data_IF_997098124537
#
_entry.id   IF_997098124537
#
_cell.length_a   1.000
_cell.length_b   1.000
_cell.length_c   1.000
_cell.angle_alpha   90.00
_cell.angle_beta   90.00
_cell.angle_gamma   90.00
#
_symmetry.space_group_name_H-M   'P 1'
#
loop_
_entity.id
_entity.type
_entity.pdbx_description
1 polymer ?
#
# COMPACT_ATOMS: atom_id res chain seq x y z
N UNK A 1 33.07 -14.58 25.41
CA UNK A 1 32.20 -13.98 24.59
C UNK A 1 31.33 -14.03 24.17
N UNK A 2 31.91 -14.93 22.73
CA UNK A 2 30.83 -15.44 21.13
C UNK A 2 30.10 -16.57 21.92
N UNK A 3 30.06 -17.30 22.65
CA UNK A 3 29.57 -18.17 23.32
C UNK A 3 28.25 -17.57 24.43
N UNK A 4 28.39 -16.69 24.61
CA UNK A 4 27.33 -15.97 25.48
C UNK A 4 26.64 -15.36 25.15
N UNK A 5 26.90 -14.70 23.77
CA UNK A 5 25.74 -13.76 22.89
C UNK A 5 24.90 -14.80 22.19
N UNK A 6 25.29 -16.58 22.20
CA UNK A 6 24.38 -17.26 21.11
C UNK A 6 23.96 -17.81 22.54
N UNK A 7 24.02 -17.88 23.69
CA UNK A 7 23.14 -18.46 24.50
C UNK A 7 21.96 -17.09 25.33
N UNK A 8 22.38 -16.18 24.72
CA UNK A 8 21.29 -15.11 24.96
C UNK A 8 20.31 -14.79 23.97
N UNK A 9 20.82 -14.99 22.79
CA UNK A 9 20.18 -14.92 21.95
C UNK A 9 19.07 -16.68 21.49
N UNK A 10 20.21 -17.35 22.36
CA UNK A 10 18.68 -18.56 22.43
C UNK A 10 17.39 -18.46 23.78
N UNK A 11 17.63 -18.41 24.26
CA UNK A 11 17.04 -17.33 25.32
C UNK A 11 15.91 -16.40 24.98
N UNK A 12 16.38 -15.71 23.83
CA UNK A 12 15.32 -14.60 23.50
C UNK A 12 14.53 -15.56 22.18
N UNK A 13 15.13 -16.04 21.71
CA UNK A 13 14.26 -17.41 20.71
C UNK A 13 13.08 -17.87 21.58
N UNK A 14 13.41 -18.44 22.65
CA UNK A 14 13.08 -19.55 23.62
C UNK A 14 11.74 -19.15 24.46
N UNK A 15 11.78 -17.48 25.02
CA UNK A 15 11.06 -16.73 25.38
C UNK A 15 9.40 -16.18 24.44
N UNK A 16 9.42 -16.45 23.20
CA UNK A 16 8.90 -16.36 22.15
C UNK A 16 8.17 -17.83 22.12
N UNK A 17 8.09 -18.36 22.61
CA UNK A 17 7.19 -19.98 22.59
C UNK A 17 6.15 -20.03 23.81
N UNK A 18 5.57 -18.39 24.46
CA UNK A 18 4.60 -18.87 24.98
C UNK A 18 3.17 -19.39 24.46
N UNK A 19 2.67 -20.21 24.80
CA UNK A 19 1.60 -20.49 24.78
C UNK A 19 0.36 -19.92 24.31
N UNK A 20 0.01 -19.08 23.31
CA UNK A 20 -0.40 -17.88 22.35
C UNK A 20 -1.94 -18.37 22.91
N UNK A 21 -2.14 -17.53 23.58
CA UNK A 21 -3.40 -17.68 24.17
C UNK A 21 -4.71 -17.92 22.70
N UNK A 22 -5.68 -18.65 23.21
CA UNK A 22 -6.91 -18.69 22.09
C UNK A 22 -8.07 -17.88 22.32
N UNK A 23 -7.86 -16.83 20.87
CA UNK A 23 -9.15 -15.97 20.56
C UNK A 23 -10.18 -16.91 20.32
N UNK A 24 -10.86 -15.92 21.03
CA UNK A 24 -12.37 -16.13 21.14
C UNK A 24 -13.07 -14.69 20.15
N UNK A 25 -14.32 -15.08 19.50
CA UNK A 25 -15.46 -14.12 18.93
C UNK A 25 -14.68 -12.75 18.39
N UNK A 26 -15.21 -11.69 17.88
CA UNK A 26 -14.39 -10.38 17.37
C UNK A 26 -12.89 -10.22 17.85
N UNK A 27 -12.18 -10.17 17.46
CA UNK A 27 -10.78 -9.66 17.68
C UNK A 27 -10.30 -8.69 16.85
N UNK A 28 -9.52 -7.57 17.10
CA UNK A 28 -8.54 -6.64 16.25
C UNK A 28 -7.38 -6.47 16.27
N UNK A 29 -6.68 -6.05 15.44
CA UNK A 29 -5.02 -5.64 15.06
C UNK A 29 -5.24 -4.33 14.45
N UNK A 30 -4.77 -3.04 14.75
CA UNK A 30 -4.76 -2.06 14.39
C UNK A 30 -3.63 -1.49 14.44
N UNK A 31 -3.05 -0.98 13.69
CA UNK A 31 -1.52 -0.44 13.01
C UNK A 31 -1.72 1.11 12.70
N UNK A 32 -1.31 2.05 13.59
CA UNK A 32 -0.90 3.58 12.74
C UNK A 32 -0.27 3.16 10.91
N UNK A 33 -1.06 4.08 10.26
CA UNK A 33 -0.17 3.94 9.04
C UNK A 33 0.21 5.95 8.94
N UNK A 34 2.00 5.75 9.48
CA UNK A 34 2.54 6.71 10.06
C UNK A 34 4.06 6.73 9.12
N UNK A 35 4.04 7.33 7.68
CA UNK A 35 5.26 7.28 7.18
C UNK A 35 5.33 8.88 6.37
N UNK A 36 6.69 9.48 5.75
CA UNK A 36 7.28 10.42 5.26
C UNK A 36 7.87 10.30 4.25
N UNK A 37 7.50 11.16 2.92
CA UNK A 37 7.80 11.23 1.54
C UNK A 37 8.10 13.26 1.61
N UNK A 38 9.90 13.38 1.19
CA UNK A 38 9.30 14.38 0.68
C UNK A 38 8.76 15.26 -0.46
N UNK A 39 7.88 14.59 -1.24
CA UNK A 39 7.33 15.25 -2.42
C UNK A 39 5.83 15.63 -1.90
N UNK A 40 5.19 14.25 -1.23
CA UNK A 40 4.05 13.78 -0.94
C UNK A 40 3.34 14.43 0.64
N UNK A 41 4.86 14.76 1.63
CA UNK A 41 4.81 14.78 2.67
C UNK A 41 4.37 13.57 3.68
N UNK A 42 3.62 14.13 4.92
CA UNK A 42 3.83 12.92 5.86
C UNK A 42 2.37 12.35 5.83
N UNK A 43 2.40 11.00 5.69
CA UNK A 43 1.34 10.04 5.70
C UNK A 43 1.10 9.82 7.31
N UNK A 44 -0.58 10.27 7.46
CA UNK A 44 -1.40 9.83 8.53
C UNK A 44 -2.81 8.93 8.11
N UNK A 45 -2.75 8.15 8.76
CA UNK A 45 -4.03 7.10 9.26
C UNK A 45 -4.05 6.26 9.90
N UNK A 46 -5.09 5.28 9.81
CA UNK A 46 -4.72 3.96 10.35
C UNK A 46 -4.97 2.33 9.40
N UNK A 47 -4.67 1.86 9.78
CA UNK A 47 -5.23 0.54 9.21
C UNK A 47 -5.55 -0.54 10.28
N UNK A 48 -6.72 -1.64 9.92
CA UNK A 48 -7.48 -2.51 11.23
C UNK A 48 -8.00 -3.71 10.69
N UNK A 49 -7.76 -4.57 11.15
CA UNK A 49 -8.02 -6.31 10.78
C UNK A 49 -8.94 -6.64 12.01
N UNK A 50 -9.79 -6.60 11.32
CA UNK A 50 -10.90 -7.50 12.71
C UNK A 50 -11.11 -9.04 12.20
N UNK A 51 -10.83 -9.62 13.13
CA UNK A 51 -11.07 -11.19 12.99
C UNK A 51 -12.45 -12.04 14.30
N UNK A 52 -13.12 -12.80 13.28
CA UNK A 52 -14.11 -13.12 13.90
C UNK A 52 -13.55 -14.79 14.16
N UNK A 53 -13.45 -15.27 15.38
CA UNK A 53 -12.82 -17.03 15.80
C UNK A 53 -13.86 -17.49 16.26
N UNK A 54 -14.93 -16.86 16.58
CA UNK A 54 -15.95 -17.60 16.81
C UNK A 54 -16.12 -17.99 18.67
N UNK A 55 -15.55 -19.50 18.42
CA UNK A 55 -15.54 -20.24 20.34
C UNK A 55 -14.27 -20.04 20.34
N UNK A 56 -13.38 -20.06 19.31
CA UNK A 56 -11.80 -20.24 19.17
C UNK A 56 -11.24 -21.92 18.79
N UNK A 57 -12.34 -22.64 18.93
CA UNK A 57 -12.16 -23.76 18.25
C UNK A 57 -11.14 -24.23 17.09
N UNK A 58 -10.95 -23.17 15.87
CA UNK A 58 -10.36 -23.32 15.00
C UNK A 58 -9.07 -22.02 15.15
N UNK A 59 -8.94 -21.32 16.02
CA UNK A 59 -7.53 -20.99 16.02
C UNK A 59 -6.82 -21.44 15.49
N UNK A 60 -5.58 -21.15 14.76
CA UNK A 60 -5.59 -19.17 14.39
C UNK A 60 -6.19 -19.43 13.24
N UNK A 61 -7.22 -20.32 12.97
CA UNK A 61 -8.15 -19.74 11.83
C UNK A 61 -8.98 -18.66 12.02
N UNK A 62 -9.92 -18.49 11.27
CA UNK A 62 -11.06 -17.38 11.45
C UNK A 62 -12.55 -17.86 10.64
N UNK A 63 -13.62 -17.73 11.11
CA UNK A 63 -14.57 -17.26 10.49
C UNK A 63 -14.38 -16.34 9.21
N UNK A 64 -14.25 -14.85 9.72
CA UNK A 64 -14.37 -13.73 8.90
C UNK A 64 -13.32 -12.94 9.05
N UNK A 65 -12.48 -12.03 8.08
CA UNK A 65 -12.10 -11.23 7.95
C UNK A 65 -11.98 -9.99 7.59
N UNK A 66 -12.43 -8.77 8.04
CA UNK A 66 -12.35 -7.53 7.42
C UNK A 66 -11.00 -6.60 7.68
N UNK A 67 -10.52 -6.02 6.64
CA UNK A 67 -9.52 -5.55 6.34
C UNK A 67 -10.17 -3.88 5.99
N UNK A 68 -9.58 -2.76 7.02
CA UNK A 68 -9.72 -1.47 6.74
C UNK A 68 -8.94 -0.63 6.72
N UNK A 69 -8.31 0.07 5.79
CA UNK A 69 -7.67 1.00 5.81
C UNK A 69 -7.86 2.20 5.18
N UNK A 70 -7.68 3.56 5.97
CA UNK A 70 -7.70 4.85 5.73
C UNK A 70 -6.17 5.73 6.27
N UNK A 71 -5.32 6.31 5.00
CA UNK A 71 -4.52 6.39 5.11
C UNK A 71 -4.25 8.33 3.69
N UNK A 72 -3.45 8.61 4.51
CA UNK A 72 -3.81 10.16 3.36
C UNK A 72 -2.12 10.56 4.05
N UNK A 73 -1.73 11.14 2.55
CA UNK A 73 -0.20 11.94 2.65
C UNK A 73 -1.23 13.83 3.64
N UNK A 74 -0.24 14.72 3.99
CA UNK A 74 -0.76 15.94 3.74
C UNK A 74 -0.83 16.58 2.39
N UNK A 75 -0.15 16.14 1.25
CA UNK A 75 -0.55 16.32 -0.03
C UNK A 75 -1.15 15.85 -0.78
N UNK A 76 -2.36 15.08 -0.14
CA UNK A 76 -3.48 14.39 -0.12
C UNK A 76 -3.23 13.24 -0.93
N UNK A 77 -2.21 12.59 -1.49
CA UNK A 77 -2.58 11.32 -1.50
C UNK A 77 -2.94 10.24 -1.13
N UNK A 78 -4.27 9.26 -1.22
CA UNK A 78 -4.80 8.75 -0.25
C UNK A 78 -4.64 6.66 -0.79
N UNK A 79 -4.84 6.36 0.48
CA UNK A 79 -5.01 5.29 0.68
C UNK A 79 -6.89 4.78 1.36
N UNK A 80 -7.71 4.30 0.29
CA UNK A 80 -8.90 3.91 1.24
C UNK A 80 -9.47 2.52 0.57
N UNK A 81 -9.19 1.87 1.65
CA UNK A 81 -9.45 -0.08 1.37
C UNK A 81 -10.19 -0.62 1.80
N UNK A 82 -11.39 -1.36 2.07
CA UNK A 82 -12.23 -2.37 2.77
C UNK A 82 -11.98 -3.58 1.73
N UNK A 83 -11.55 -4.77 2.77
CA UNK A 83 -11.52 -6.23 2.31
C UNK A 83 -12.08 -6.83 3.06
N UNK A 84 -12.40 -7.60 2.30
CA UNK A 84 -13.33 -9.29 3.26
C UNK A 84 -12.63 -10.37 2.79
N UNK A 85 -13.02 -11.33 3.57
CA UNK A 85 -12.43 -13.09 3.46
C UNK A 85 -13.24 -13.26 4.52
N UNK A 86 -13.56 -14.77 3.83
CA UNK A 86 -14.21 -16.03 4.70
C UNK A 86 -14.35 -17.06 3.90
N UNK A 87 -13.83 -18.09 4.45
CA UNK A 87 -13.93 -20.19 4.24
C UNK A 87 -15.48 -20.43 4.46
N UNK A 88 -16.26 -19.20 4.96
CA UNK A 88 -17.35 -19.88 6.32
C UNK A 88 -18.84 -18.90 5.49
N UNK A 89 -18.86 -17.68 4.64
CA UNK A 89 -19.59 -17.17 4.20
C UNK A 89 -20.34 -18.12 3.14
N UNK A 90 -19.87 -18.84 2.29
CA UNK A 90 -20.35 -19.54 1.11
C UNK A 90 -19.77 -21.55 1.44
N UNK A 91 -20.58 -22.33 1.63
CA UNK A 91 -20.31 -22.99 2.23
C UNK A 91 -19.34 -23.99 0.67
N UNK A 92 -18.25 -24.65 0.98
CA UNK A 92 -17.20 -24.91 0.52
C UNK A 92 -16.52 -23.82 -0.50
N UNK A 93 -16.58 -22.94 -0.31
CA UNK A 93 -15.74 -21.64 -1.09
C UNK A 93 -15.24 -20.76 0.01
N UNK A 94 -13.96 -20.47 -0.40
CA UNK A 94 -13.37 -18.82 0.30
C UNK A 94 -13.94 -17.72 -0.96
N UNK A 95 -14.65 -16.73 -0.01
CA UNK A 95 -14.79 -15.56 -0.85
C UNK A 95 -14.42 -14.72 -0.40
N UNK A 96 -13.52 -14.08 -0.88
CA UNK A 96 -12.56 -12.81 -0.78
C UNK A 96 -12.55 -11.65 -1.76
N UNK A 97 -13.21 -10.39 -0.96
CA UNK A 97 -13.32 -9.31 -2.06
C UNK A 97 -12.69 -8.26 -1.75
N UNK A 98 -12.84 -7.17 -2.10
CA UNK A 98 -11.58 -5.83 -1.80
C UNK A 98 -12.00 -4.79 -2.87
N UNK A 99 -12.03 -3.84 -1.83
CA UNK A 99 -12.54 -2.52 -3.00
C UNK A 99 -11.25 -1.50 -2.32
N UNK A 100 -10.79 -0.89 -3.22
CA UNK A 100 -10.00 0.21 -2.94
C UNK A 100 -9.93 1.38 -3.67
N UNK A 101 -9.89 2.54 -3.06
CA UNK A 101 -9.60 3.79 -3.93
C UNK A 101 -8.48 4.59 -3.65
N UNK A 102 -7.09 5.06 -4.37
CA UNK A 102 -6.32 5.48 -4.22
C UNK A 102 -5.87 6.54 -5.19
N UNK A 103 -6.41 7.82 -4.74
CA UNK A 103 -5.94 8.85 -5.81
C UNK A 103 -4.42 9.48 -4.85
N UNK A 104 -3.59 9.05 -5.92
CA UNK A 104 -2.29 9.63 -6.12
C UNK A 104 -1.84 10.76 -6.83
N UNK A 105 -1.26 12.04 -6.13
CA UNK A 105 -1.04 13.27 -6.85
C UNK A 105 0.44 13.35 -7.38
N UNK A 106 1.40 12.29 -7.07
CA UNK A 106 2.76 12.16 -7.40
C UNK A 106 3.12 10.78 -7.82
N UNK A 107 2.66 9.97 -8.25
CA UNK A 107 2.58 8.50 -8.64
C UNK A 107 3.21 8.51 -10.01
N UNK A 108 4.53 7.65 -10.25
CA UNK A 108 5.90 7.48 -10.61
C UNK A 108 5.45 7.08 -11.45
N UNK A 109 5.76 7.87 -12.89
CA UNK A 109 5.72 7.93 -14.65
C UNK A 109 7.24 7.95 -15.00
N UNK A 110 7.72 6.33 -15.55
CA UNK A 110 8.44 6.62 -16.36
C UNK A 110 8.82 6.39 -17.92
N UNK A 111 7.55 6.65 -18.20
CA UNK A 111 6.99 5.96 -19.80
C UNK A 111 6.54 4.67 -19.61
N UNK A 112 5.87 4.76 -21.51
CA UNK A 112 4.69 3.59 -21.00
C UNK A 112 5.96 2.40 -21.50
N UNK A 113 6.83 2.50 -21.86
CA UNK A 113 8.17 0.98 -22.14
C UNK A 113 8.49 0.50 -20.82
N UNK A 114 8.07 0.55 -19.65
CA UNK A 114 8.29 -0.21 -18.58
C UNK A 114 9.98 -0.31 -18.21
N UNK A 115 10.25 -1.57 -17.93
CA UNK A 115 11.64 -1.56 -18.47
C UNK A 115 12.34 -0.66 -18.88
N UNK A 116 12.66 -0.94 -20.20
CA UNK A 116 12.73 -0.11 -21.38
C UNK A 116 12.88 1.17 -21.15
N UNK A 117 12.39 1.86 -20.08
CA UNK A 117 11.91 3.34 -20.07
C UNK A 117 13.37 3.88 -19.61
N UNK A 118 14.10 4.88 -19.93
CA UNK A 118 15.19 5.76 -19.62
C UNK A 118 14.69 6.74 -18.89
N UNK A 119 15.72 6.38 -16.98
CA UNK A 119 15.74 7.58 -16.26
C UNK A 119 16.69 8.17 -16.21
N UNK A 120 16.95 9.57 -15.82
CA UNK A 120 17.75 10.21 -16.27
C UNK A 120 18.19 10.59 -14.56
N UNK A 121 18.76 10.54 -13.96
CA UNK A 121 19.09 10.82 -12.12
C UNK A 121 18.94 12.50 -12.37
N UNK A 122 19.63 13.04 -12.83
CA UNK A 122 20.03 14.67 -12.98
C UNK A 122 19.17 15.38 -13.14
N UNK A 123 17.71 14.74 -13.85
CA UNK A 123 16.67 15.80 -13.93
C UNK A 123 15.96 16.21 -13.00
N UNK A 124 16.04 14.90 -11.67
CA UNK A 124 15.71 15.04 -10.14
C UNK A 124 16.23 15.80 -9.36
N UNK A 125 17.36 15.39 -9.47
CA UNK A 125 18.97 15.94 -8.54
C UNK A 125 18.47 17.37 -8.02
N UNK A 126 17.81 17.93 -6.89
CA UNK A 126 17.63 18.66 -6.70
C UNK A 126 19.21 19.88 -6.16
N UNK A 127 20.13 19.03 -5.82
CA UNK A 127 21.34 19.54 -5.28
C UNK A 127 22.11 20.22 -6.95
N UNK A 128 21.41 19.68 -7.87
CA UNK A 128 22.14 20.36 -9.46
C UNK A 128 21.57 21.55 -9.31
N UNK A 129 22.17 22.70 -9.61
CA UNK A 129 22.32 24.54 -10.32
C UNK A 129 21.63 23.66 -11.66
N UNK A 130 20.96 24.28 -12.57
CA UNK A 130 19.95 24.59 -13.36
C UNK A 130 21.27 24.05 -14.56
N UNK A 131 20.67 23.79 -15.58
CA UNK A 131 20.53 22.32 -16.36
C UNK A 131 21.91 21.48 -15.81
N UNK A 132 21.29 20.35 -15.33
CA UNK A 132 20.68 19.23 -15.99
C UNK A 132 19.47 19.50 -15.43
N UNK A 133 19.20 20.08 -13.84
CA UNK A 133 17.90 19.94 -12.99
C UNK A 133 16.82 19.91 -13.75
N UNK A 134 15.67 19.49 -13.89
CA UNK A 134 14.32 19.72 -13.98
C UNK A 134 13.48 20.13 -13.42
N UNK A 135 13.19 19.32 -12.21
CA UNK A 135 12.25 19.19 -11.08
C UNK A 135 12.06 17.61 -10.42
N UNK A 136 12.20 17.03 -8.83
CA UNK A 136 12.11 16.25 -8.47
C UNK A 136 10.95 15.30 -8.75
N UNK A 137 9.75 16.42 -9.07
CA UNK A 137 8.70 15.42 -9.56
C UNK A 137 8.63 15.28 -11.14
N UNK A 138 9.71 15.30 -11.95
CA UNK A 138 9.51 15.03 -13.80
C UNK A 138 8.84 13.78 -14.18
N UNK A 139 9.36 12.74 -12.87
CA UNK A 139 8.99 11.41 -13.63
C UNK A 139 7.92 11.27 -12.94
N UNK A 140 6.75 12.04 -12.33
CA UNK A 140 5.21 11.96 -11.94
C UNK A 140 4.32 12.24 -12.58
N UNK A 141 3.46 11.78 -12.59
CA UNK A 141 1.74 12.07 -12.97
C UNK A 141 1.03 12.26 -11.61
N UNK A 142 -0.15 12.77 -12.19
CA UNK A 142 -1.00 12.28 -10.92
C UNK A 142 -2.09 11.43 -11.77
N UNK A 143 -2.46 9.92 -10.85
CA UNK A 143 -3.49 8.80 -11.24
C UNK A 143 -4.30 8.53 -9.62
N UNK A 144 -5.36 9.14 -10.01
CA UNK A 144 -6.68 7.91 -9.32
C UNK A 144 -7.33 6.72 -9.79
N UNK A 145 -6.65 5.93 -8.83
CA UNK A 145 -7.19 4.11 -9.41
C UNK A 145 -8.48 3.76 -8.15
N UNK A 146 -8.99 3.03 -9.11
CA UNK A 146 -10.37 2.54 -8.25
C UNK A 146 -9.95 1.06 -9.17
N UNK A 147 -10.35 0.52 -7.80
CA UNK A 147 -10.03 -1.08 -8.10
C UNK A 147 -10.94 -1.78 -7.22
N UNK A 148 -11.64 -3.01 -7.38
CA UNK A 148 -12.62 -3.53 -7.42
C UNK A 148 -12.16 -5.14 -8.14
N UNK A 149 -12.25 -6.07 -6.78
CA UNK A 149 -11.59 -7.31 -7.10
C UNK A 149 -12.57 -8.43 -6.35
N UNK A 150 -13.46 -9.73 -6.75
CA UNK A 150 -13.63 -10.90 -5.99
C UNK A 150 -12.94 -11.80 -6.43
N UNK A 151 -13.12 -12.89 -5.71
CA UNK A 151 -12.28 -14.40 -6.09
C UNK A 151 -12.96 -15.20 -5.42
N UNK A 152 -13.18 -16.57 -5.96
CA UNK A 152 -14.04 -17.39 -4.92
C UNK A 152 -12.58 -18.55 -5.67
N UNK A 153 -12.19 -19.40 -3.87
CA UNK A 153 -11.92 -20.47 -4.36
C UNK A 153 -12.35 -21.64 -3.58
N UNK A 154 -12.56 -22.46 -4.42
CA UNK A 154 -12.72 -23.67 -4.01
C UNK A 154 -12.00 -25.13 -4.67
N UNK A 155 -12.45 -26.30 -3.95
CA UNK A 155 -11.90 -27.72 -3.96
C UNK A 155 -12.54 -28.35 -5.36
N UNK A 156 -11.38 -28.89 -5.88
CA UNK A 156 -11.21 -29.68 -6.79
C UNK A 156 -11.64 -31.33 -6.22
N UNK A 157 -12.51 -31.80 -5.85
CA UNK A 157 -12.93 -32.93 -4.98
C UNK A 157 -12.20 -33.09 -3.82
N UNK A 158 -11.92 -34.19 -3.62
CA UNK A 158 -11.30 -34.56 -1.90
C UNK A 158 -9.80 -34.83 -1.98
N UNK A 159 -9.03 -33.66 -2.58
CA UNK A 159 -7.74 -33.74 -3.25
C UNK A 159 -7.55 -32.17 -2.78
N UNK A 160 -6.20 -32.31 -2.62
CA UNK A 160 -5.25 -30.92 -2.79
C UNK A 160 -5.37 -29.48 -3.30
N UNK A 161 -6.04 -30.15 -4.53
CA UNK A 161 -6.18 -29.49 -5.76
C UNK A 161 -7.35 -28.51 -5.47
N UNK A 162 -7.24 -26.57 -5.76
CA UNK A 162 -8.20 -25.54 -5.81
C UNK A 162 -8.03 -25.04 -6.92
N UNK A 163 -9.35 -24.46 -7.42
CA UNK A 163 -9.73 -23.83 -8.41
C UNK A 163 -9.89 -22.12 -7.68
N UNK A 164 -9.51 -21.52 -8.86
CA UNK A 164 -9.74 -19.70 -8.25
C UNK A 164 -10.34 -19.43 -9.34
N UNK A 165 -11.58 -18.61 -9.63
CA UNK A 165 -12.28 -17.73 -10.22
C UNK A 165 -12.62 -16.15 -9.43
N UNK A 166 -12.62 -15.34 -10.30
CA UNK A 166 -12.51 -13.94 -9.89
C UNK A 166 -12.63 -13.23 -10.81
N UNK A 167 -13.13 -11.59 -10.47
CA UNK A 167 -13.62 -10.58 -11.35
C UNK A 167 -12.38 -9.67 -10.81
N UNK A 168 -11.71 -8.75 -11.50
CA UNK A 168 -10.76 -7.59 -11.33
C UNK A 168 -11.24 -6.33 -11.78
N UNK A 169 -11.89 -5.52 -11.31
CA UNK A 169 -12.00 -4.28 -12.17
C UNK A 169 -11.11 -3.06 -12.17
N UNK A 170 -10.24 -2.43 -12.43
CA UNK A 170 -9.25 -1.56 -12.66
C UNK A 170 -9.64 -0.72 -12.95
N UNK A 171 -10.20 0.76 -12.84
CA UNK A 171 -10.11 2.15 -13.60
C UNK A 171 -8.83 2.79 -12.81
N UNK A 172 -7.96 3.24 -13.94
CA UNK A 172 -7.05 4.10 -14.21
C UNK A 172 -7.82 5.75 -14.09
N UNK A 173 -7.35 6.33 -13.94
CA UNK A 173 -7.77 7.65 -13.96
C UNK A 173 -6.00 8.79 -14.26
N UNK A 174 -5.31 8.31 -14.83
CA UNK A 174 -4.21 9.41 -15.25
C UNK A 174 -4.34 10.48 -15.62
N UNK A 175 -3.56 11.60 -14.91
CA UNK A 175 -3.88 13.24 -15.40
C UNK A 175 -2.63 13.96 -15.17
N UNK A 176 -2.37 14.92 -15.98
CA UNK A 176 -1.13 16.09 -15.48
C UNK A 176 -0.73 16.07 -13.98
N UNK A 177 0.45 16.02 -13.67
CA UNK A 177 0.63 16.70 -11.88
C UNK A 177 0.47 17.92 -11.96
N UNK A 178 -0.29 18.72 -10.81
CA UNK A 178 -0.44 19.59 -10.65
C UNK A 178 0.38 20.56 -9.37
N UNK A 179 1.82 21.13 -10.09
CA UNK A 179 3.08 21.67 -9.26
C UNK A 179 2.68 22.33 -8.33
N UNK A 180 1.66 23.16 -8.56
CA UNK A 180 0.74 24.62 -7.69
C UNK A 180 0.43 24.24 -6.26
N UNK A 181 -0.49 22.63 -6.74
CA UNK A 181 -0.99 21.88 -5.01
C UNK A 181 0.75 21.88 -4.21
N UNK A 182 1.88 20.98 -4.84
CA UNK A 182 3.15 20.97 -4.07
C UNK A 182 3.66 22.33 -3.53
N UNK A 183 3.76 23.43 -4.42
CA UNK A 183 4.37 24.63 -3.63
C UNK A 183 3.18 25.22 -3.00
N UNK A 184 1.81 25.16 -2.48
CA UNK A 184 1.18 25.45 -1.66
C UNK A 184 1.83 25.94 -0.10
N UNK A 185 1.89 27.25 0.33
CA UNK A 185 2.69 27.41 1.36
C UNK A 185 4.21 27.65 1.26
N UNK A 186 4.35 27.65 0.05
CA UNK A 186 6.17 27.81 -0.29
C UNK A 186 6.01 29.35 -1.15
N UNK A 187 7.13 30.16 -0.70
CA UNK A 187 7.26 31.27 -1.79
C UNK A 187 8.47 30.71 -2.84
N UNK A 188 8.31 31.52 -3.91
CA UNK A 188 9.46 31.12 -4.76
C UNK A 188 10.43 31.31 -4.80
N UNK A 189 11.18 31.92 -3.57
CA UNK A 189 12.76 31.92 -3.12
C UNK A 189 12.85 30.41 -2.24
N UNK A 190 12.16 30.02 -2.05
CA UNK A 190 12.22 28.35 -0.81
C UNK A 190 13.03 27.28 -1.83
N UNK A 191 14.08 27.18 -1.44
CA UNK A 191 14.95 25.93 -2.04
C UNK A 191 14.89 24.99 -1.97
N UNK A 192 13.02 24.33 -1.50
CA UNK A 192 12.09 23.49 -2.07
C UNK A 192 10.91 23.71 -3.11
N UNK A 193 10.93 24.94 -3.39
CA UNK A 193 9.74 25.55 -4.53
C UNK A 193 10.11 24.29 -5.33
N UNK A 194 9.22 24.14 -6.34
CA UNK A 194 9.11 23.19 -7.51
C UNK A 194 9.10 24.25 -8.45
N UNK A 195 9.76 23.82 -9.60
CA UNK A 195 9.86 24.83 -11.05
C UNK A 195 8.62 24.25 -11.55
N UNK A 196 7.77 25.10 -12.60
CA UNK A 196 6.60 25.02 -13.21
C UNK A 196 7.33 24.13 -14.37
N UNK A 197 7.71 23.43 -15.13
CA UNK A 197 8.04 22.51 -16.01
C UNK A 197 7.08 20.96 -16.26
N UNK A 198 7.07 20.84 -17.39
CA UNK A 198 6.33 19.82 -17.92
C UNK A 198 6.84 18.46 -17.59
N UNK A 199 6.13 17.40 -16.62
CA UNK A 199 6.27 16.16 -16.39
C UNK A 199 7.07 15.65 -17.53
N UNK A 200 7.98 14.38 -17.72
CA UNK A 200 8.08 13.34 -18.61
C UNK A 200 6.55 12.63 -19.19
N UNK A 201 5.25 12.59 -18.70
CA UNK A 201 3.53 12.48 -18.59
C UNK A 201 3.40 13.31 -19.94
N UNK A 202 3.53 14.69 -19.48
CA UNK A 202 2.99 15.50 -20.90
C UNK A 202 3.77 15.71 -21.87
N UNK A 203 4.71 14.67 -22.45
CA UNK A 203 5.47 14.92 -23.50
C UNK A 203 5.02 13.49 -24.26
N UNK A 204 4.47 13.09 -23.59
CA UNK A 204 3.57 11.57 -24.41
C UNK A 204 1.85 12.05 -24.47
#
# INVERSE_FOLDING_TARGET
MKRLYVMLFTALLASAVVAQETKTGWNFGALPAVTYSTDQGFQYGALVNLFDYGDGSIYPDYYHRIYIEASTFTKGSSILRIMYDSDYLIKGIRYAVDLSYMPDFAYDFYGFNGFGSVYVNDWTNDDLNAPPYRSRLFYAMKRHLFRFKNDFIGNIGENNWHWNAGLSIQQFKPDVLDVAKFNKGKEPEDPKYLPDVPTLYEYY
#
